data_IF_881549180737
#
_entry.id   IF_881549180737
#
_cell.length_a   1.000
_cell.length_b   1.000
_cell.length_c   1.000
_cell.angle_alpha   90.00
_cell.angle_beta   90.00
_cell.angle_gamma   90.00
#
_symmetry.space_group_name_H-M   'P 1'
#
loop_
_entity.id
_entity.type
_entity.pdbx_description
1 polymer ?
#
# COMPACT_ATOMS: atom_id res chain seq x y z
N UNK A 1 -3.38 0.85 -19.18
CA UNK A 1 -2.26 0.50 -18.66
C UNK A 1 -3.32 0.04 -17.32
N UNK A 2 -4.01 -1.22 -16.88
CA UNK A 2 -4.30 -1.43 -15.85
C UNK A 2 -3.67 -2.20 -14.88
N UNK A 3 -3.59 -1.35 -13.99
CA UNK A 3 -2.49 -1.52 -12.58
C UNK A 3 -2.95 -2.25 -11.41
N UNK A 4 -2.17 -3.28 -10.84
CA UNK A 4 -2.24 -3.87 -9.85
C UNK A 4 -3.25 -3.24 -8.62
N UNK A 5 -3.67 -4.05 -7.87
CA UNK A 5 -4.57 -3.52 -7.02
C UNK A 5 -3.84 -3.86 -5.49
N UNK A 6 -4.29 -3.28 -4.78
CA UNK A 6 -3.47 -2.86 -3.21
C UNK A 6 -4.70 -2.01 -2.07
N UNK A 7 -4.49 -3.25 -1.21
CA UNK A 7 -4.98 -3.04 0.16
C UNK A 7 -4.57 -2.93 1.46
N UNK A 8 -4.97 -1.52 1.96
CA UNK A 8 -4.21 -1.50 3.12
C UNK A 8 -5.17 -1.90 4.32
N UNK A 9 -4.72 -2.47 5.39
CA UNK A 9 -5.59 -2.30 6.41
C UNK A 9 -5.07 -1.94 7.77
N UNK A 10 -5.11 -1.25 8.48
CA UNK A 10 -4.75 -1.52 10.03
C UNK A 10 -5.94 -1.44 11.52
N UNK A 11 -5.07 -2.53 12.08
CA UNK A 11 -6.09 -2.83 13.25
C UNK A 11 -5.10 -3.30 14.21
N UNK A 12 -5.35 -3.00 15.70
CA UNK A 12 -4.68 -3.06 16.76
C UNK A 12 -3.30 -3.13 16.99
N UNK A 13 -2.58 -1.99 16.28
CA UNK A 13 -1.24 -1.27 16.17
C UNK A 13 -0.66 -2.58 14.92
N UNK A 14 -1.23 -3.30 13.88
CA UNK A 14 -0.97 -3.85 13.05
C UNK A 14 -0.91 -3.56 12.10
N UNK A 15 -0.30 -2.98 10.83
CA UNK A 15 -0.74 -2.76 9.33
C UNK A 15 -0.22 -3.98 8.61
N UNK A 16 -1.30 -4.19 7.76
CA UNK A 16 -1.36 -4.99 6.58
C UNK A 16 -1.03 -4.34 4.94
N UNK A 17 -0.56 -4.49 4.44
CA UNK A 17 -0.48 -4.22 2.56
C UNK A 17 -0.32 -5.32 1.72
N UNK A 18 -1.35 -5.55 1.17
CA UNK A 18 -1.77 -7.19 -0.05
C UNK A 18 -1.37 -6.24 -1.31
N UNK A 19 -0.99 -6.74 -2.09
CA UNK A 19 -0.76 -5.94 -3.56
C UNK A 19 -0.91 -7.09 -4.51
N UNK A 20 -1.85 -7.66 -5.24
CA UNK A 20 -2.10 -8.80 -6.50
C UNK A 20 -0.95 -8.71 -7.45
N UNK A 21 -0.74 -9.77 -8.27
CA UNK A 21 0.20 -9.56 -9.14
C UNK A 21 0.22 -9.02 -11.19
N UNK A 22 -1.27 -8.93 -10.88
CA UNK A 22 -1.64 -8.71 -12.22
C UNK A 22 -0.95 -7.58 -13.19
N UNK A 23 -0.62 -7.22 -14.16
CA UNK A 23 -0.79 -6.09 -15.08
C UNK A 23 -0.99 -6.72 -16.35
N UNK A 24 -2.03 -5.36 -16.88
CA UNK A 24 -2.92 -5.84 -18.39
C UNK A 24 -2.73 -4.36 -18.93
N UNK A 25 -2.48 -4.94 -20.06
CA UNK A 25 -2.46 -3.76 -21.52
C UNK A 25 -3.54 -4.17 -22.13
N UNK A 26 -4.36 -3.17 -22.40
CA UNK A 26 -5.77 -3.48 -22.70
C UNK A 26 -6.22 -4.47 -21.81
N UNK A 27 -7.26 -5.69 -23.03
CA UNK A 27 -7.66 -7.15 -22.40
C UNK A 27 -6.77 -7.97 -22.09
N UNK A 28 -5.35 -7.75 -22.27
CA UNK A 28 -4.27 -8.86 -22.44
C UNK A 28 -3.38 -8.61 -21.23
N UNK A 29 -3.42 -9.77 -20.23
CA UNK A 29 -2.98 -9.87 -18.94
C UNK A 29 -1.20 -10.57 -19.78
N UNK A 30 -0.26 -8.74 -19.39
CA UNK A 30 1.51 -9.11 -19.82
C UNK A 30 2.57 -9.60 -18.59
N UNK A 31 1.55 -9.48 -17.14
CA UNK A 31 2.37 -9.89 -15.99
C UNK A 31 1.38 -10.43 -15.10
N UNK A 32 1.48 -11.41 -14.14
CA UNK A 32 1.01 -11.92 -13.32
C UNK A 32 2.22 -11.90 -12.23
N UNK A 33 2.86 -11.63 -12.10
CA UNK A 33 3.57 -11.92 -10.83
C UNK A 33 4.43 -10.15 -10.35
N UNK A 34 3.88 -9.50 -10.81
CA UNK A 34 4.53 -7.78 -10.08
C UNK A 34 4.53 -7.40 -8.83
N UNK A 35 5.13 -7.03 -8.59
CA UNK A 35 5.28 -6.77 -6.80
C UNK A 35 5.39 -5.02 -6.65
N UNK A 36 4.18 -4.41 -6.35
CA UNK A 36 4.09 -2.95 -5.95
C UNK A 36 3.85 -2.58 -4.48
N UNK A 37 4.35 -4.05 -3.41
CA UNK A 37 4.15 -3.83 -2.04
C UNK A 37 5.66 -3.88 -1.46
N UNK A 38 6.50 -3.00 -0.79
CA UNK A 38 7.22 -3.27 -0.63
C UNK A 38 7.69 -2.90 1.07
N UNK A 39 8.74 -2.69 1.72
CA UNK A 39 8.92 -2.21 3.12
C UNK A 39 9.98 -1.15 2.98
N UNK A 40 10.03 -0.17 3.58
CA UNK A 40 11.15 0.79 3.84
C UNK A 40 11.34 1.09 5.32
N UNK A 41 12.73 2.21 5.66
CA UNK A 41 13.26 2.38 6.64
C UNK A 41 13.07 1.19 7.49
N UNK A 42 13.91 -0.25 6.76
CA UNK A 42 14.37 -1.46 7.94
C UNK A 42 13.13 -2.05 8.51
N UNK A 43 12.25 -2.04 7.36
CA UNK A 43 10.61 -2.69 8.22
C UNK A 43 9.64 -2.01 8.79
N UNK A 44 9.89 -0.89 9.26
CA UNK A 44 9.02 0.00 9.63
C UNK A 44 8.15 0.79 9.41
N UNK A 45 7.86 1.13 8.10
CA UNK A 45 7.05 1.24 6.84
C UNK A 45 7.27 0.59 5.55
N UNK A 46 5.34 0.37 5.51
CA UNK A 46 5.31 -0.39 4.47
C UNK A 46 4.35 0.86 3.21
N UNK A 47 4.98 0.34 2.32
CA UNK A 47 4.50 1.37 0.72
C UNK A 47 3.91 0.63 -0.28
N UNK A 48 2.56 0.56 -0.96
CA UNK A 48 2.31 0.27 -2.25
C UNK A 48 2.03 1.43 -2.87
N UNK A 49 2.40 0.92 -4.17
CA UNK A 49 2.11 2.08 -5.49
C UNK A 49 1.46 1.36 -6.18
N UNK A 50 0.16 1.96 -6.93
CA UNK A 50 -0.46 2.03 -8.23
C UNK A 50 -0.16 2.75 -9.46
N UNK A 51 0.18 2.52 -10.17
CA UNK A 51 0.71 3.18 -11.67
C UNK A 51 2.02 2.56 -12.39
N UNK A 52 2.86 3.29 -13.05
CA UNK A 52 3.71 2.69 -13.65
C UNK A 52 4.93 2.56 -13.26
N UNK A 53 5.87 1.49 -13.33
CA UNK A 53 6.84 1.28 -12.59
C UNK A 53 8.15 2.37 -12.80
N UNK A 54 8.68 2.64 -13.48
CA UNK A 54 9.41 3.19 -13.48
C UNK A 54 8.79 4.72 -12.52
N UNK A 55 7.84 5.43 -12.22
CA UNK A 55 7.13 6.81 -11.91
C UNK A 55 7.68 6.17 -10.25
N UNK A 56 7.23 4.59 -9.50
CA UNK A 56 6.84 4.50 -8.56
C UNK A 56 8.69 4.45 -7.73
N UNK A 57 9.68 3.98 -8.62
CA UNK A 57 11.07 4.28 -7.91
C UNK A 57 11.45 5.41 -7.34
N UNK A 58 11.24 6.71 -8.91
CA UNK A 58 11.72 7.90 -8.13
C UNK A 58 10.73 8.33 -7.16
N UNK A 59 9.43 8.18 -6.74
CA UNK A 59 8.91 8.61 -5.47
C UNK A 59 9.19 7.85 -4.62
N UNK A 60 9.16 6.70 -4.86
CA UNK A 60 9.53 6.02 -3.14
C UNK A 60 11.22 6.33 -2.73
N UNK A 61 12.28 6.80 -3.95
CA UNK A 61 13.57 7.14 -3.47
C UNK A 61 13.35 8.64 -2.20
N UNK A 62 12.47 9.56 -3.17
CA UNK A 62 11.79 10.59 -2.40
C UNK A 62 11.40 10.58 -1.05
N UNK A 63 10.37 9.87 -1.06
CA UNK A 63 9.87 9.53 0.25
C UNK A 63 10.52 8.85 1.03
N UNK A 64 11.79 8.25 0.71
CA UNK A 64 12.44 7.61 2.22
C UNK A 64 13.28 8.53 2.08
N UNK A 65 13.71 9.89 1.66
CA UNK A 65 14.30 10.79 1.79
C UNK A 65 14.01 11.67 2.91
N UNK A 66 12.49 12.17 2.66
CA UNK A 66 11.42 12.91 3.21
C UNK A 66 11.40 12.12 4.71
N UNK A 67 11.44 10.95 5.15
CA UNK A 67 11.05 10.22 6.12
C UNK A 67 12.12 9.85 6.58
N UNK A 68 13.44 10.03 6.29
CA UNK A 68 14.63 9.44 6.77
C UNK A 68 14.94 11.23 7.36
N UNK A 69 14.47 12.45 6.60
CA UNK A 69 14.95 13.81 7.53
C UNK A 69 13.84 14.08 8.52
N UNK A 70 12.95 13.59 8.49
CA UNK A 70 11.48 13.60 9.70
C UNK A 70 11.81 12.82 10.57
N UNK A 71 12.99 11.91 11.13
CA UNK A 71 12.84 11.16 12.12
C UNK A 71 11.59 10.16 11.80
N UNK A 72 11.43 9.37 11.28
CA UNK A 72 10.43 8.23 10.44
C UNK A 72 9.04 8.99 11.40
N UNK A 73 8.73 10.11 10.95
CA UNK A 73 7.48 10.60 11.02
C UNK A 73 6.82 10.34 9.75
N UNK A 74 5.98 9.50 9.85
CA UNK A 74 5.25 9.08 8.61
C UNK A 74 4.07 10.28 7.77
N UNK A 75 3.32 11.21 8.71
CA UNK A 75 2.29 12.21 7.94
C UNK A 75 3.75 13.40 7.56
N UNK A 76 4.78 13.78 8.15
CA UNK A 76 5.41 14.77 8.40
C UNK A 76 5.99 14.15 6.96
N UNK A 77 6.83 13.41 6.65
CA UNK A 77 7.17 12.57 5.63
C UNK A 77 6.25 12.74 3.90
N UNK A 78 5.11 11.94 4.56
CA UNK A 78 3.72 11.92 3.22
C UNK A 78 3.83 13.34 2.49
N UNK A 79 3.70 14.58 3.75
CA UNK A 79 3.47 16.13 3.45
C UNK A 79 4.18 16.39 2.84
N UNK A 80 5.80 16.53 2.93
CA UNK A 80 7.15 17.04 1.97
C UNK A 80 6.92 16.00 0.90
N UNK A 81 7.11 14.54 0.78
CA UNK A 81 6.59 13.97 -0.32
C UNK A 81 5.94 14.96 -1.49
N UNK A 82 4.53 15.10 -0.75
CA UNK A 82 3.87 15.14 -1.65
C UNK A 82 3.71 16.61 -2.52
N UNK A 83 4.41 17.66 -1.40
CA UNK A 83 5.05 19.07 -1.50
C UNK A 83 5.99 18.41 -2.95
N UNK A 84 7.03 18.47 -2.97
CA UNK A 84 8.03 17.60 -3.92
C UNK A 84 7.75 17.36 -5.50
N UNK A 85 6.33 16.76 -5.73
CA UNK A 85 5.73 15.64 -5.97
C UNK A 85 5.32 16.74 -7.09
N UNK A 86 4.71 17.82 -6.86
CA UNK A 86 3.55 18.85 -7.10
C UNK A 86 4.92 19.96 -8.03
N UNK A 87 5.59 20.16 -7.73
CA UNK A 87 6.71 21.40 -7.88
C UNK A 87 7.80 20.47 -8.91
N UNK A 88 7.51 19.11 -8.34
CA UNK A 88 9.14 18.80 -9.31
C UNK A 88 8.66 18.05 -11.20
N UNK A 89 9.47 18.70 -12.06
CA UNK A 89 8.69 18.65 -13.62
C UNK A 89 9.31 17.28 -14.03
N UNK A 90 9.19 16.24 -13.46
CA UNK A 90 9.28 15.01 -13.57
C UNK A 90 8.26 14.58 -13.18
N UNK A 91 7.52 14.77 -12.23
CA UNK A 91 6.48 13.69 -11.34
C UNK A 91 5.55 14.76 -11.28
N UNK A 92 5.26 16.20 -11.75
CA UNK A 92 3.80 16.40 -11.52
C UNK A 92 2.66 15.80 -12.66
N UNK A 93 3.51 15.35 -13.09
CA UNK A 93 2.55 14.46 -14.03
C UNK A 93 2.34 13.14 -14.58
N UNK A 94 2.68 12.35 -13.06
CA UNK A 94 2.70 11.22 -13.24
C UNK A 94 0.89 10.78 -12.17
N UNK A 95 0.20 9.85 -13.18
CA UNK A 95 -0.92 9.45 -12.93
C UNK A 95 -1.07 8.52 -11.53
N UNK A 96 0.00 8.18 -10.62
CA UNK A 96 0.51 7.54 -9.58
C UNK A 96 -0.35 7.77 -8.54
N UNK A 97 -0.77 6.74 -7.45
CA UNK A 97 -0.96 6.48 -6.34
C UNK A 97 -0.43 6.00 -5.58
N UNK A 98 0.28 6.24 -4.33
CA UNK A 98 0.78 5.66 -3.07
C UNK A 98 -0.18 5.52 -1.94
N UNK A 99 -0.03 3.93 -1.47
CA UNK A 99 -0.56 4.04 0.12
C UNK A 99 0.76 3.55 0.96
N UNK A 100 1.08 4.60 1.94
CA UNK A 100 2.25 4.28 2.95
C UNK A 100 1.27 4.05 4.57
N UNK A 101 2.15 2.87 5.31
CA UNK A 101 1.33 2.47 6.83
C UNK A 101 2.35 2.27 7.63
N UNK A 102 2.57 2.65 8.47
CA UNK A 102 3.39 2.66 9.97
C UNK A 102 2.37 1.60 10.78
N UNK A 103 2.74 1.50 11.95
CA UNK A 103 2.14 0.22 13.37
C UNK A 103 0.99 1.52 13.76
N UNK A 104 0.90 2.73 13.36
CA UNK A 104 0.38 3.75 13.91
C UNK A 104 -1.06 3.81 12.65
N UNK A 105 -0.71 4.15 11.74
CA UNK A 105 -1.67 4.52 10.79
C UNK A 105 -1.38 4.08 9.17
N UNK A 106 -2.47 4.31 8.27
CA UNK A 106 -2.38 4.47 7.27
C UNK A 106 -2.83 5.87 6.32
N UNK A 107 -1.45 6.26 5.56
CA UNK A 107 -2.10 7.67 4.72
C UNK A 107 -1.71 7.07 2.61
N UNK A 108 -3.18 7.59 2.25
CA UNK A 108 -3.05 7.77 1.23
C UNK A 108 -2.30 9.01 0.58
N UNK A 109 -1.36 8.42 -0.86
CA UNK A 109 -0.70 10.21 -1.50
C UNK A 109 -1.21 10.30 -3.27
N UNK A 110 -1.81 11.42 -3.33
CA UNK A 110 -1.63 11.58 -5.03
C UNK A 110 -1.04 12.45 -5.59
N UNK A 111 -0.31 12.79 -7.02
CA UNK A 111 0.16 13.71 -7.66
C UNK A 111 -0.35 15.08 -7.57
N UNK A 112 -1.84 15.07 -6.84
CA UNK A 112 -2.31 16.35 -7.38
C UNK A 112 -2.37 17.11 -5.61
N UNK A 113 -1.35 16.90 -4.63
CA UNK A 113 -1.27 17.14 -3.61
C UNK A 113 -2.21 16.49 -2.54
N UNK A 114 -2.21 15.77 -2.75
CA UNK A 114 -3.16 14.84 -1.10
C UNK A 114 -2.52 14.26 -0.81
N UNK A 115 -2.45 14.22 0.78
CA UNK A 115 -2.38 13.55 1.97
C UNK A 115 -4.02 12.83 2.60
N UNK A 116 -4.39 11.80 2.33
CA UNK A 116 -5.61 11.25 3.18
C UNK A 116 -5.26 10.08 3.77
N UNK A 117 -5.62 10.69 5.18
CA UNK A 117 -6.29 9.75 6.31
C UNK A 117 -7.49 9.20 5.98
N UNK A 118 -7.52 7.88 5.92
CA UNK A 118 -8.95 7.08 5.77
C UNK A 118 -9.61 7.26 7.12
N UNK A 119 -11.25 7.40 7.08
CA UNK A 119 -12.08 7.69 8.07
C UNK A 119 -11.98 6.42 8.98
N UNK A 120 -12.20 4.96 7.85
CA UNK A 120 -12.15 3.84 8.69
C UNK A 120 -10.30 3.46 8.55
N UNK A 121 -9.66 2.31 9.17
CA UNK A 121 -8.67 2.28 8.49
C UNK A 121 -8.59 1.13 7.67
N UNK A 122 -8.84 1.67 6.32
CA UNK A 122 -8.65 0.79 5.38
C UNK A 122 -8.27 2.13 4.12
N UNK A 123 -7.66 1.65 3.52
CA UNK A 123 -7.37 2.50 2.47
C UNK A 123 -6.92 1.54 0.87
N UNK A 124 -7.81 1.62 0.15
CA UNK A 124 -6.88 0.80 -1.31
C UNK A 124 -7.10 1.38 -2.82
N UNK A 125 -6.09 0.95 -3.50
CA UNK A 125 -5.47 1.67 -4.79
C UNK A 125 -5.35 0.87 -6.28
N UNK A 126 -5.81 1.37 -7.00
CA UNK A 126 -5.56 0.08 -8.54
C UNK A 126 -6.91 -0.28 -8.76
N UNK A 127 -7.02 -1.31 -10.13
CA UNK A 127 -7.98 -1.34 -10.93
C UNK A 127 -9.06 -1.46 -9.98
N UNK A 128 -9.08 -3.22 -9.29
CA UNK A 128 -9.98 -3.33 -8.27
C UNK A 128 -9.99 -2.85 -6.74
N UNK A 129 -9.26 -1.70 -6.79
CA UNK A 129 -9.72 -1.15 -5.23
C UNK A 129 -10.54 -0.68 -4.50
N UNK A 130 -11.67 -0.29 -5.54
CA UNK A 130 -13.36 -0.06 -4.43
C UNK A 130 -13.32 -1.27 -4.13
N UNK A 131 -13.55 -2.50 -4.32
CA UNK A 131 -13.81 -3.81 -4.38
C UNK A 131 -13.26 -4.25 -3.33
N UNK A 132 -12.19 -4.54 -2.97
CA UNK A 132 -10.81 -4.23 -2.07
C UNK A 132 -11.70 -3.43 -0.66
N UNK A 133 -11.61 -2.16 -0.85
CA UNK A 133 -12.00 -1.78 0.26
C UNK A 133 -12.79 -1.49 0.78
N UNK A 134 -14.03 -2.22 -0.02
CA UNK A 134 -15.54 -2.23 0.38
C UNK A 134 -15.57 -3.63 1.35
N UNK A 135 -14.84 -4.66 0.44
CA UNK A 135 -14.55 -5.63 1.29
C UNK A 135 -13.55 -6.00 2.73
N UNK A 136 -12.63 -4.96 2.75
CA UNK A 136 -11.57 -4.97 3.78
C UNK A 136 -12.94 -4.09 4.50
N UNK A 137 -13.53 -3.06 4.60
CA UNK A 137 -14.44 -2.39 5.53
C UNK A 137 -15.30 -3.05 6.03
N UNK A 138 -16.42 -4.18 5.23
CA UNK A 138 -17.15 -5.03 5.56
C UNK A 138 -16.42 -5.87 6.63
N UNK A 139 -15.31 -6.77 6.55
CA UNK A 139 -14.29 -7.89 7.19
C UNK A 139 -14.27 -6.72 8.52
N UNK A 140 -13.79 -5.98 8.61
CA UNK A 140 -13.74 -4.62 9.87
C UNK A 140 -14.18 -4.45 10.76
N UNK A 141 -15.66 -4.26 10.47
CA UNK A 141 -16.56 -3.83 11.07
C UNK A 141 -17.22 -4.87 11.95
N UNK A 142 -17.26 -6.51 10.83
CA UNK A 142 -17.72 -7.84 11.32
C UNK A 142 -17.09 -9.11 11.74
N UNK A 143 -16.18 -8.59 12.15
CA UNK A 143 -15.16 -9.72 12.04
C UNK A 143 -13.77 -9.48 13.49
N UNK A 144 -13.14 -10.36 13.96
CA UNK A 144 -12.19 -10.11 14.76
C UNK A 144 -10.55 -10.84 14.14
N UNK A 145 -10.58 -11.05 12.84
CA UNK A 145 -9.46 -11.07 12.01
C UNK A 145 -8.55 -10.09 12.45
N UNK A 146 -7.54 -10.36 11.98
CA UNK A 146 -6.51 -9.89 12.31
C UNK A 146 -6.15 -9.00 10.33
N UNK A 147 -5.09 -7.81 10.77
CA UNK A 147 -5.25 -6.80 9.87
C UNK A 147 -4.73 -7.54 8.52
N UNK A 148 -3.61 -8.37 8.90
CA UNK A 148 -3.20 -9.48 7.61
C UNK A 148 -4.35 -10.50 7.07
N UNK A 149 -5.11 -10.89 7.24
CA UNK A 149 -6.60 -11.55 7.19
C UNK A 149 -7.08 -11.03 6.25
N UNK A 150 -7.83 -9.73 7.24
CA UNK A 150 -8.81 -9.02 6.20
C UNK A 150 -8.00 -8.43 5.06
N UNK A 151 -6.81 -8.05 4.73
CA UNK A 151 -6.18 -7.62 3.27
C UNK A 151 -6.20 -8.68 2.56
N UNK A 152 -5.89 -10.01 3.22
CA UNK A 152 -5.86 -11.06 1.88
C UNK A 152 -7.26 -11.46 1.42
N UNK A 153 -8.01 -11.54 2.38
CA UNK A 153 -9.41 -11.93 1.88
C UNK A 153 -10.38 -10.75 1.07
N UNK A 154 -10.05 -9.42 1.62
CA UNK A 154 -9.87 -8.19 0.43
C UNK A 154 -10.15 -8.27 -0.65
N UNK A 155 -8.62 -8.96 -1.09
CA UNK A 155 -8.21 -9.33 -2.33
C UNK A 155 -8.60 -10.17 -3.07
N UNK A 156 -8.71 -11.12 -2.63
CA UNK A 156 -9.32 -12.46 -3.10
C UNK A 156 -10.72 -11.99 -3.37
N UNK A 157 -11.71 -11.51 -2.92
CA UNK A 157 -12.75 -10.61 -2.77
C UNK A 157 -12.82 -9.93 -4.11
N UNK A 158 -11.90 -9.03 -4.59
CA UNK A 158 -11.79 -7.91 -5.38
C UNK A 158 -11.18 -8.91 -6.63
N UNK A 159 -10.82 -9.75 -6.48
CA UNK A 159 -9.82 -10.83 -7.95
C UNK A 159 -11.43 -11.49 -8.53
N UNK A 160 -12.26 -12.01 -7.59
CA UNK A 160 -13.60 -12.44 -8.23
C UNK A 160 -14.29 -11.22 -8.72
N UNK A 161 -14.54 -10.07 -8.91
CA UNK A 161 -15.14 -9.40 -9.34
C UNK A 161 -14.43 -8.59 -10.57
N UNK A 162 -13.27 -7.85 -10.19
CA UNK A 162 -12.36 -7.21 -10.77
C UNK A 162 -11.67 -7.67 -12.09
N UNK A 163 -11.74 -8.13 -13.29
CA UNK A 163 -11.40 -8.75 -14.66
C UNK A 163 -9.86 -8.21 -14.37
N UNK A 164 -9.26 -6.94 -14.01
CA UNK A 164 -7.64 -6.93 -13.98
C UNK A 164 -6.86 -6.69 -12.55
N UNK A 165 -7.67 -7.57 -11.55
CA UNK A 165 -7.20 -7.92 -10.16
C UNK A 165 -6.85 -9.78 -10.55
N UNK A 166 -5.99 -10.33 -10.03
CA UNK A 166 -5.62 -11.74 -10.07
C UNK A 166 -6.19 -12.21 -8.37
N UNK A 167 -6.68 -11.61 -7.52
CA UNK A 167 -6.95 -12.01 -5.90
C UNK A 167 -6.14 -12.57 -5.01
N UNK A 168 -5.28 -13.01 -5.90
CA UNK A 168 -3.44 -13.37 -4.89
C UNK A 168 -2.70 -12.36 -5.24
N UNK A 169 -1.83 -12.19 -4.36
CA UNK A 169 -0.37 -11.45 -3.86
C UNK A 169 0.72 -11.45 -3.07
N UNK A 170 1.29 -10.38 -2.82
CA UNK A 170 2.30 -9.68 -1.75
C UNK A 170 1.37 -9.65 -0.43
N UNK A 171 1.85 -9.91 0.60
CA UNK A 171 1.29 -9.67 1.87
C UNK A 171 2.17 -9.04 2.46
N UNK A 172 2.43 -8.07 3.24
CA UNK A 172 3.33 -7.66 4.38
C UNK A 172 2.69 -7.02 5.15
N UNK A 173 3.24 -7.01 6.70
CA UNK A 173 2.95 -6.27 8.07
C UNK A 173 3.97 -5.67 8.22
N UNK A 174 3.60 -4.45 9.25
CA UNK A 174 4.46 -4.12 9.99
C UNK A 174 3.50 -3.70 11.39
N UNK A 175 4.39 -3.94 12.82
CA UNK A 175 3.61 -3.83 13.62
C UNK A 175 4.68 -3.90 15.30
N UNK A 176 4.13 -4.22 16.40
CA UNK A 176 5.05 -4.08 17.49
C UNK A 176 5.94 -4.94 16.61
N UNK A 177 7.40 -4.84 17.06
CA UNK A 177 8.22 -5.90 17.28
C UNK A 177 7.77 -7.55 17.86
N UNK A 178 7.15 -8.55 17.36
CA UNK A 178 7.36 -9.30 18.11
C UNK A 178 8.91 -9.93 18.37
N UNK A 179 8.91 -9.70 19.84
CA UNK A 179 10.41 -10.00 21.04
C UNK A 179 10.91 -11.11 19.91
N UNK A 180 12.13 -10.95 19.33
CA UNK A 180 12.60 -11.91 18.65
C UNK A 180 12.48 -13.38 19.72
N UNK A 181 11.57 -14.36 19.44
CA UNK A 181 11.50 -15.58 20.61
C UNK A 181 13.12 -16.21 20.12
N UNK A 182 14.02 -15.96 21.03
CA UNK A 182 15.23 -16.43 20.72
C UNK A 182 14.96 -17.84 20.29
N UNK A 183 15.27 -18.63 19.32
CA UNK A 183 16.54 -19.82 18.80
C UNK A 183 17.62 -19.58 19.78
N UNK A 184 17.61 -19.99 21.12
CA UNK A 184 18.99 -20.14 22.24
C UNK A 184 17.97 -21.48 22.92
N UNK A 185 17.74 -22.41 21.63
CA UNK A 185 17.55 -23.79 22.49
C UNK A 185 18.87 -24.69 21.82
N UNK A 186 19.81 -24.42 22.86
CA UNK A 186 20.49 -25.51 23.55
C UNK A 186 21.18 -27.10 22.62
#
# INVERSE_FOLDING_TARGET
MHGTTIVAVHRDGVTALAGDGQVSLGDTIVKRGAVKVRTLADGAVLVGFAGAVSDAFTLLDKFEGHLTASKQNLLKAAVETVKEWRTDRALRNLEAMLIVGDRHQILSLSGHGDVIAPDEAVAAVGSGGAFAQAAAMALLRATDLPAEEIARQALAIAGEIDVYTSGAGTILTVGPETANEGKDDA
#
